data_IF_755056658180
#
_entry.id   IF_755056658180
#
_cell.length_a   1.000
_cell.length_b   1.000
_cell.length_c   1.000
_cell.angle_alpha   90.00
_cell.angle_beta   90.00
_cell.angle_gamma   90.00
#
_symmetry.space_group_name_H-M   'P 1'
#
loop_
_entity.id
_entity.type
_entity.pdbx_description
1 polymer ?
#
# COMPACT_ATOMS: atom_id res chain seq x y z
N UNK A 1 11.32 -12.73 -23.78
CA UNK A 1 10.07 -13.12 -22.92
C UNK A 1 9.54 -12.35 -22.62
N UNK A 2 8.23 -12.12 -22.96
CA UNK A 2 7.29 -11.14 -22.53
C UNK A 2 6.68 -10.90 -21.18
N UNK A 3 6.04 -9.69 -20.97
CA UNK A 3 5.33 -10.03 -19.61
C UNK A 3 4.13 -10.11 -19.94
N UNK A 4 3.46 -11.10 -18.80
CA UNK A 4 2.63 -11.56 -18.58
C UNK A 4 0.96 -10.44 -18.60
N UNK A 5 1.46 -9.16 -17.90
CA UNK A 5 0.46 -8.09 -18.55
C UNK A 5 0.25 -7.65 -19.71
N UNK A 6 -1.06 -7.40 -20.19
CA UNK A 6 -1.43 -7.21 -21.32
C UNK A 6 -1.90 -5.59 -21.18
N UNK A 7 -1.32 -4.61 -21.59
CA UNK A 7 -1.93 -3.05 -21.78
C UNK A 7 -1.99 -2.55 -22.84
N UNK A 8 -3.76 -2.33 -23.08
CA UNK A 8 -4.25 -1.61 -24.43
C UNK A 8 -2.94 -0.17 -24.43
N UNK A 9 -2.51 -0.48 -26.08
CA UNK A 9 -2.43 1.18 -26.58
C UNK A 9 -3.16 2.50 -25.94
N UNK A 10 -4.11 2.71 -26.10
CA UNK A 10 -5.13 3.60 -25.52
C UNK A 10 -5.03 4.08 -24.02
N UNK A 11 -4.35 2.68 -23.51
CA UNK A 11 -4.64 3.15 -22.28
C UNK A 11 -3.15 3.85 -21.56
N UNK A 12 -2.35 2.96 -22.33
CA UNK A 12 -0.74 3.48 -22.30
C UNK A 12 -0.54 5.05 -22.32
N UNK A 13 -1.56 5.44 -23.68
CA UNK A 13 -1.99 6.92 -23.40
C UNK A 13 -2.23 7.48 -22.39
N UNK A 14 -3.36 6.74 -21.96
CA UNK A 14 -3.97 7.52 -20.48
C UNK A 14 -3.16 7.79 -19.50
N UNK A 15 -2.11 6.39 -19.46
CA UNK A 15 -1.18 6.85 -18.58
C UNK A 15 -0.13 7.96 -18.03
N UNK A 16 0.58 8.06 -20.33
CA UNK A 16 1.49 8.74 -20.48
C UNK A 16 0.65 10.07 -20.07
N UNK A 17 -0.62 10.71 -19.99
CA UNK A 17 -1.21 11.69 -20.16
C UNK A 17 -1.20 11.90 -18.41
N UNK A 18 -0.89 11.35 -17.33
CA UNK A 18 -0.97 11.50 -16.09
C UNK A 18 0.30 12.24 -15.76
N UNK A 19 -0.05 13.15 -15.38
CA UNK A 19 1.07 13.94 -14.65
C UNK A 19 2.26 13.32 -13.52
N UNK A 20 1.78 13.08 -12.30
CA UNK A 20 1.95 11.78 -11.48
C UNK A 20 2.87 10.90 -11.89
N UNK A 21 2.08 10.27 -12.35
CA UNK A 21 2.93 8.54 -13.26
C UNK A 21 3.82 9.60 -14.24
N UNK A 22 4.13 10.34 -14.89
CA UNK A 22 4.93 10.79 -15.72
C UNK A 22 6.23 11.57 -14.43
N UNK A 23 5.80 11.72 -14.13
CA UNK A 23 7.00 12.75 -12.48
C UNK A 23 7.78 11.17 -11.95
N UNK A 24 6.91 10.53 -11.95
CA UNK A 24 7.46 8.92 -10.87
C UNK A 24 7.92 8.32 -11.66
N UNK A 25 8.23 7.90 -13.46
CA UNK A 25 8.82 7.25 -14.35
C UNK A 25 10.39 8.13 -14.59
N UNK A 26 9.67 9.55 -14.35
CA UNK A 26 11.10 10.25 -14.73
C UNK A 26 12.23 10.50 -13.75
N UNK A 27 12.24 10.17 -12.15
CA UNK A 27 12.75 9.29 -10.92
C UNK A 27 13.08 8.30 -11.04
N UNK A 28 12.49 7.43 -11.35
CA UNK A 28 12.58 5.94 -11.35
C UNK A 28 13.61 5.68 -12.56
N UNK A 29 13.70 6.22 -13.85
CA UNK A 29 14.87 6.16 -14.58
C UNK A 29 15.96 6.93 -14.68
N UNK A 30 15.86 7.98 -13.53
CA UNK A 30 16.87 8.46 -13.00
C UNK A 30 17.94 8.20 -12.42
N UNK A 31 17.15 6.90 -11.19
CA UNK A 31 17.98 5.87 -10.30
C UNK A 31 18.26 5.02 -11.18
N UNK A 32 17.91 4.41 -12.30
CA UNK A 32 18.26 3.42 -13.06
C UNK A 32 19.97 4.40 -13.45
N UNK A 33 19.75 5.27 -13.71
CA UNK A 33 20.81 6.03 -14.72
C UNK A 33 22.25 6.45 -13.70
N UNK A 34 22.12 6.44 -12.61
CA UNK A 34 22.48 6.62 -11.70
C UNK A 34 23.63 5.73 -10.72
N UNK A 35 23.21 4.34 -11.01
CA UNK A 35 23.61 3.04 -10.72
C UNK A 35 24.77 2.53 -11.66
N UNK A 36 25.71 1.99 -11.10
CA UNK A 36 26.89 1.61 -11.16
C UNK A 36 26.16 -0.01 -12.05
N UNK A 37 25.01 -0.31 -11.91
CA UNK A 37 24.58 -1.55 -12.19
C UNK A 37 23.67 -1.94 -13.12
N UNK A 38 23.41 -2.89 -14.16
CA UNK A 38 22.77 -2.93 -15.21
C UNK A 38 21.78 -2.99 -14.55
N UNK A 39 20.33 -2.36 -15.16
CA UNK A 39 18.90 -2.37 -14.69
C UNK A 39 18.25 -3.56 -15.13
N UNK A 40 18.68 -4.46 -16.12
CA UNK A 40 18.25 -5.86 -16.14
C UNK A 40 19.43 -6.57 -15.48
N UNK A 41 18.99 -8.11 -14.82
CA UNK A 41 19.87 -8.85 -14.23
C UNK A 41 20.13 -9.73 -15.35
N UNK A 42 21.56 -10.36 -15.59
CA UNK A 42 22.23 -11.40 -16.33
C UNK A 42 21.31 -12.33 -17.22
N UNK A 43 20.08 -12.87 -16.15
CA UNK A 43 19.29 -13.78 -16.93
C UNK A 43 18.19 -12.86 -17.90
N UNK A 44 17.47 -11.68 -17.62
CA UNK A 44 16.82 -10.76 -18.32
C UNK A 44 17.42 -9.96 -19.12
N UNK A 45 18.70 -9.78 -19.26
CA UNK A 45 19.51 -8.82 -20.17
C UNK A 45 19.68 -9.31 -21.55
N UNK A 46 19.79 -10.92 -21.50
CA UNK A 46 20.07 -11.23 -22.59
C UNK A 46 18.61 -11.79 -23.37
N UNK A 47 17.83 -12.28 -22.94
CA UNK A 47 16.70 -13.39 -22.97
C UNK A 47 15.49 -12.25 -23.41
N UNK A 48 15.63 -10.99 -22.83
CA UNK A 48 14.25 -9.65 -23.30
C UNK A 48 14.85 -9.07 -24.44
N UNK A 49 14.58 -8.32 -25.76
CA UNK A 49 14.34 -7.84 -26.28
C UNK A 49 14.59 -6.00 -25.88
N UNK A 50 14.54 -5.52 -26.65
CA UNK A 50 14.85 -3.90 -26.31
C UNK A 50 12.89 -3.62 -25.93
N UNK A 51 12.03 -3.71 -27.12
CA UNK A 51 10.92 -3.62 -27.04
C UNK A 51 10.25 -4.31 -25.61
N UNK A 52 11.20 -6.03 -25.32
CA UNK A 52 9.96 -6.21 -24.35
C UNK A 52 10.90 -5.74 -23.04
N UNK A 53 12.25 -5.08 -22.89
CA UNK A 53 12.70 -4.03 -21.55
C UNK A 53 12.16 -3.05 -21.77
N UNK A 54 11.46 -2.44 -22.27
CA UNK A 54 10.78 -1.25 -22.13
C UNK A 54 9.27 -1.55 -21.61
N UNK A 55 8.81 -2.66 -22.34
CA UNK A 55 7.72 -2.98 -21.84
C UNK A 55 7.43 -3.27 -19.95
N UNK A 56 8.67 -3.89 -19.75
CA UNK A 56 9.05 -4.34 -18.68
C UNK A 56 9.24 -3.32 -17.37
N UNK A 57 9.56 -2.00 -17.96
CA UNK A 57 9.87 -0.78 -17.07
C UNK A 57 9.03 -0.28 -16.80
N UNK A 58 7.94 -0.28 -18.40
CA UNK A 58 6.39 0.69 -18.32
C UNK A 58 5.90 -0.09 -17.03
N UNK A 59 5.68 -1.45 -16.90
CA UNK A 59 4.60 -2.32 -15.73
C UNK A 59 5.30 -2.00 -14.67
N UNK A 60 6.81 -2.26 -14.33
CA UNK A 60 7.30 -1.74 -13.30
C UNK A 60 7.38 -0.51 -12.67
N UNK A 61 7.27 0.35 -13.49
CA UNK A 61 7.24 2.04 -12.97
C UNK A 61 5.25 1.95 -12.65
N UNK A 62 4.59 1.31 -13.13
CA UNK A 62 3.09 1.40 -13.26
C UNK A 62 3.02 0.33 -11.42
N UNK A 63 3.76 -0.66 -11.27
CA UNK A 63 3.75 -1.37 -10.07
C UNK A 63 3.95 -0.10 -8.99
N UNK A 64 5.27 0.32 -9.55
CA UNK A 64 5.97 1.03 -8.40
C UNK A 64 5.25 2.31 -7.95
N UNK A 65 4.44 2.92 -8.68
CA UNK A 65 3.32 4.25 -8.39
C UNK A 65 2.14 3.69 -7.73
N UNK A 66 1.69 2.59 -8.03
CA UNK A 66 0.39 1.67 -7.50
C UNK A 66 0.85 1.64 -5.67
N UNK A 67 1.83 0.73 -5.56
CA UNK A 67 2.57 0.76 -4.58
C UNK A 67 3.19 1.50 -3.24
N UNK A 68 3.57 2.57 -3.74
CA UNK A 68 4.00 4.05 -3.12
C UNK A 68 3.06 4.65 -1.94
N UNK A 69 1.84 4.52 -2.45
CA UNK A 69 0.44 5.35 -1.57
C UNK A 69 0.24 3.96 -0.61
N UNK A 70 0.35 2.67 -0.78
CA UNK A 70 0.13 1.67 0.63
C UNK A 70 1.85 1.58 1.84
N UNK A 71 3.15 2.10 1.09
CA UNK A 71 3.96 2.54 2.08
C UNK A 71 3.33 3.45 2.53
N UNK A 72 2.94 4.51 2.20
CA UNK A 72 2.96 5.61 2.80
C UNK A 72 2.01 5.72 4.11
N UNK A 73 1.00 4.97 3.89
CA UNK A 73 -0.02 4.56 4.54
C UNK A 73 0.34 3.95 5.67
N UNK A 74 1.22 2.56 5.55
CA UNK A 74 1.38 2.08 6.66
C UNK A 74 2.55 2.58 7.54
N UNK A 75 3.47 3.39 7.05
CA UNK A 75 4.13 4.29 7.38
C UNK A 75 3.74 5.06 8.63
N UNK A 76 2.55 6.25 8.35
CA UNK A 76 1.98 7.02 8.72
C UNK A 76 1.63 5.97 9.87
N UNK A 77 0.20 4.96 9.42
CA UNK A 77 -0.03 4.25 10.58
C UNK A 77 1.13 3.53 11.91
N UNK A 78 2.51 3.34 11.71
CA UNK A 78 3.56 3.39 12.55
C UNK A 78 3.95 4.43 13.59
N UNK A 79 3.98 5.85 12.41
CA UNK A 79 4.16 6.91 13.33
C UNK A 79 2.88 6.89 14.29
N UNK A 80 1.91 7.16 13.72
CA UNK A 80 0.43 7.22 14.76
C UNK A 80 0.33 5.67 15.80
N UNK A 81 0.91 4.78 15.71
CA UNK A 81 0.81 3.83 16.94
C UNK A 81 1.44 4.05 17.64
N UNK A 82 2.75 4.28 17.24
CA UNK A 82 4.33 4.75 18.36
C UNK A 82 4.19 5.98 18.89
N UNK A 83 2.90 6.46 18.75
CA UNK A 83 2.72 8.06 19.41
C UNK A 83 1.14 7.51 20.44
N UNK A 84 0.74 6.70 20.17
CA UNK A 84 -0.67 6.62 20.50
C UNK A 84 -0.41 5.64 21.84
N UNK A 85 0.55 4.74 21.36
CA UNK A 85 0.30 3.44 22.60
C UNK A 85 1.71 3.36 23.80
N UNK A 86 1.09 3.77 24.58
CA UNK A 86 2.40 3.44 25.98
C UNK A 86 3.35 2.45 25.68
N UNK A 87 4.63 2.83 26.34
CA UNK A 87 5.86 2.18 25.87
C UNK A 87 5.86 0.46 26.25
N UNK A 88 4.93 0.13 27.23
CA UNK A 88 5.16 -1.33 27.14
C UNK A 88 4.12 -1.98 26.27
N UNK A 89 3.16 -1.45 25.19
CA UNK A 89 2.26 -1.38 24.11
C UNK A 89 2.94 -1.24 22.72
N UNK A 90 3.71 -1.17 22.48
CA UNK A 90 4.57 -0.06 21.79
C UNK A 90 5.40 -1.66 21.22
N UNK A 91 5.53 -2.64 21.38
CA UNK A 91 5.82 -3.73 20.77
C UNK A 91 4.89 -4.40 20.11
N UNK A 92 3.69 -3.85 20.37
CA UNK A 92 2.98 -4.35 19.18
C UNK A 92 1.76 -3.55 18.86
N UNK A 93 2.28 -2.95 17.80
CA UNK A 93 1.38 -1.45 17.35
C UNK A 93 0.85 -1.63 16.46
N UNK A 94 -0.13 -2.69 16.24
CA UNK A 94 -1.60 -2.86 15.50
C UNK A 94 -2.25 -2.58 16.57
N UNK A 95 -2.26 -2.89 17.83
CA UNK A 95 -3.06 -2.33 19.25
C UNK A 95 -3.21 -1.14 19.21
N UNK A 96 -2.99 -0.23 18.47
CA UNK A 96 -3.68 1.08 18.30
C UNK A 96 -4.33 1.24 17.67
N UNK A 97 -5.05 0.14 16.65
CA UNK A 97 -5.94 0.14 15.57
C UNK A 97 -7.56 -0.84 16.44
N UNK A 98 -8.56 -0.97 15.48
CA UNK A 98 -9.24 -1.96 16.18
C UNK A 98 -10.37 -2.71 14.58
N UNK A 99 -10.89 -3.39 14.86
CA UNK A 99 -11.62 -4.06 13.42
C UNK A 99 -10.58 -4.21 12.32
N UNK A 100 -11.07 -4.15 11.28
CA UNK A 100 -10.42 -3.97 10.01
C UNK A 100 -9.44 -3.50 9.92
N UNK A 101 -9.00 -2.42 10.39
CA UNK A 101 -8.24 -1.30 10.53
C UNK A 101 -6.66 -2.05 11.45
N UNK A 102 -7.07 -2.81 12.24
CA UNK A 102 -6.23 -3.76 13.11
C UNK A 102 -5.62 -4.83 11.96
N UNK A 103 -6.71 -5.13 11.49
CA UNK A 103 -6.09 -6.89 10.37
C UNK A 103 -5.27 -5.87 9.13
N UNK A 104 -5.73 -5.20 8.29
CA UNK A 104 -5.33 -4.24 7.66
C UNK A 104 -3.94 -3.95 7.95
N UNK A 105 -3.93 -3.18 8.96
CA UNK A 105 -2.46 -2.66 9.66
C UNK A 105 -1.64 -3.75 9.45
N UNK A 106 -1.67 -5.43 10.37
CA UNK A 106 -1.20 -6.16 10.60
C UNK A 106 -0.62 -7.03 9.41
N UNK A 107 -1.09 -6.77 8.30
CA UNK A 107 -0.86 -7.50 7.40
C UNK A 107 -0.25 -6.76 6.51
N UNK A 108 -0.58 -5.38 6.27
CA UNK A 108 0.14 -4.36 5.69
C UNK A 108 1.71 -4.60 6.04
N UNK A 109 1.77 -4.79 7.31
CA UNK A 109 3.34 -4.27 7.99
C UNK A 109 4.22 -5.38 8.41
N UNK A 110 2.95 -7.08 7.82
CA UNK A 110 3.26 -8.09 7.52
C UNK A 110 4.51 -8.31 5.97
N UNK A 111 3.07 -8.33 4.50
CA UNK A 111 3.88 -8.11 3.67
C UNK A 111 5.02 -7.17 3.15
N UNK A 112 4.73 -5.86 3.64
CA UNK A 112 6.20 -4.90 3.85
C UNK A 112 7.58 -5.45 4.35
N UNK A 113 7.56 -6.13 5.27
CA UNK A 113 8.33 -6.71 6.44
C UNK A 113 9.15 -8.07 5.58
N UNK A 114 8.46 -8.78 4.95
CA UNK A 114 8.26 -9.93 3.97
C UNK A 114 9.04 -9.48 2.41
N UNK A 115 8.32 -9.08 1.87
CA UNK A 115 8.39 -8.27 0.35
C UNK A 115 9.26 -7.07 0.41
N UNK A 116 10.07 -6.86 1.20
CA UNK A 116 11.10 -5.83 1.24
C UNK A 116 11.92 -5.08 0.39
N UNK A 117 12.38 -6.21 -0.44
CA UNK A 117 13.61 -5.95 -1.46
C UNK A 117 12.33 -6.50 -2.79
N UNK A 118 11.43 -6.65 -2.92
CA UNK A 118 10.43 -6.36 -3.96
C UNK A 118 9.46 -5.08 -4.00
N UNK A 119 9.17 -4.98 -3.39
CA UNK A 119 8.28 -3.53 -3.21
C UNK A 119 8.94 -2.02 -3.59
N UNK A 120 10.14 -2.22 -3.15
CA UNK A 120 10.98 -1.20 -3.50
C UNK A 120 11.49 -0.77 -5.16
N UNK A 121 10.88 -1.67 -6.12
CA UNK A 121 11.10 -2.18 -7.19
C UNK A 121 12.22 -1.36 -7.92
N UNK A 122 13.94 -1.75 -6.92
CA UNK A 122 14.85 -1.36 -6.86
C UNK A 122 15.86 -2.36 -8.16
N UNK A 123 15.37 -3.32 -8.47
CA UNK A 123 15.91 -4.87 -8.49
C UNK A 123 15.14 -4.89 -10.22
N UNK A 124 15.59 -5.60 -11.01
CA UNK A 124 15.71 -5.88 -12.56
C UNK A 124 13.92 -5.77 -12.31
N UNK A 125 13.55 -4.93 -13.56
CA UNK A 125 12.27 -4.70 -13.88
C UNK A 125 11.32 -6.15 -14.13
N UNK A 126 11.92 -6.92 -15.11
CA UNK A 126 11.01 -8.56 -15.25
C UNK A 126 10.92 -8.66 -14.12
N UNK A 127 12.40 -8.90 -13.44
CA UNK A 127 11.99 -9.79 -11.99
C UNK A 127 10.70 -9.20 -11.14
N UNK A 128 10.64 -7.51 -11.01
CA UNK A 128 9.82 -7.13 -10.00
C UNK A 128 8.03 -7.57 -10.68
N UNK A 129 7.91 -7.73 -12.03
CA UNK A 129 7.28 -7.66 -12.97
C UNK A 129 6.50 -9.16 -12.55
N UNK A 130 7.49 -10.22 -12.84
CA UNK A 130 7.34 -11.57 -12.96
C UNK A 130 6.76 -12.18 -11.78
N UNK A 131 7.41 -11.26 -10.35
CA UNK A 131 7.26 -11.71 -8.84
C UNK A 131 5.76 -11.35 -8.43
N UNK A 132 4.92 -10.14 -9.47
CA UNK A 132 3.42 -9.97 -8.70
C UNK A 132 2.80 -11.37 -9.02
N UNK A 133 2.93 -12.03 -9.60
CA UNK A 133 2.00 -13.56 -9.90
C UNK A 133 2.80 -14.95 -9.05
N UNK A 134 4.03 -14.46 -8.55
CA UNK A 134 4.68 -15.38 -7.35
C UNK A 134 3.87 -15.96 -6.99
N UNK A 135 3.14 -15.47 -5.56
CA UNK A 135 2.06 -16.00 -4.78
C UNK A 135 0.79 -14.91 -4.44
N UNK A 136 0.08 -15.24 -3.74
CA UNK A 136 -1.16 -14.92 -3.55
C UNK A 136 -1.34 -13.56 -3.10
N UNK A 137 -0.52 -13.65 -1.73
CA UNK A 137 -0.22 -11.97 -1.08
C UNK A 137 0.26 -10.77 -1.88
N UNK A 138 1.27 -11.68 -2.99
CA UNK A 138 2.00 -10.49 -4.02
C UNK A 138 0.88 -9.98 -4.93
N UNK A 139 0.08 -10.84 -5.72
CA UNK A 139 -1.41 -10.84 -6.23
C UNK A 139 -2.43 -9.78 -5.61
N UNK A 140 -2.82 -9.78 -4.51
CA UNK A 140 -3.43 -9.27 -3.34
C UNK A 140 -3.13 -8.17 -3.20
N UNK A 141 -1.71 -7.82 -2.85
CA UNK A 141 -1.17 -6.37 -2.51
C UNK A 141 -1.33 -5.48 -3.65
N UNK A 142 -1.11 -6.03 -4.77
CA UNK A 142 -1.18 -5.22 -6.22
C UNK A 142 -2.40 -5.02 -6.65
N UNK A 143 -3.70 -5.63 -6.35
CA UNK A 143 -4.80 -5.39 -6.15
C UNK A 143 -5.48 -4.64 -5.41
N UNK A 144 -5.16 -4.41 -4.43
CA UNK A 144 -5.32 -3.69 -3.01
C UNK A 144 -4.78 -2.72 -3.69
N UNK A 145 -3.56 -2.31 -3.96
CA UNK A 145 -3.02 -0.89 -4.69
C UNK A 145 -3.86 -0.21 -5.98
N UNK A 146 -4.61 -1.29 -6.73
CA UNK A 146 -4.82 -0.64 -8.09
C UNK A 146 -6.42 -0.09 -7.39
N UNK A 147 -6.99 -1.17 -6.81
CA UNK A 147 -8.50 -0.57 -5.87
C UNK A 147 -8.46 0.43 -5.15
N UNK A 148 -7.69 0.76 -4.55
CA UNK A 148 -7.27 2.40 -3.61
C UNK A 148 -6.86 3.36 -4.84
N UNK A 149 -6.25 3.63 -5.71
CA UNK A 149 -6.22 4.15 -6.74
C UNK A 149 -7.45 4.55 -7.49
N UNK A 150 -8.16 3.59 -7.53
CA UNK A 150 -9.35 3.81 -8.10
C UNK A 150 -9.94 3.93 -9.32
N UNK A 151 -11.37 4.16 -10.13
CA UNK A 151 -11.33 4.50 -11.72
C UNK A 151 -10.70 5.82 -11.85
N UNK A 152 -10.58 6.49 -11.41
CA UNK A 152 -9.91 7.80 -12.29
C UNK A 152 -9.03 8.56 -11.75
N UNK A 153 -8.13 7.12 -11.43
CA UNK A 153 -6.34 7.49 -11.30
C UNK A 153 -5.93 7.01 -13.05
N UNK A 154 -6.32 6.34 -13.95
CA UNK A 154 -6.02 5.73 -15.09
C UNK A 154 -4.99 4.69 -14.81
N UNK A 155 -5.10 4.28 -13.77
CA UNK A 155 -4.32 2.76 -13.54
C UNK A 155 -5.76 1.69 -13.38
N UNK A 156 -6.66 1.94 -14.17
CA UNK A 156 -7.84 1.24 -14.02
C UNK A 156 -7.29 -0.04 -14.88
N UNK A 157 -6.65 0.15 -16.13
CA UNK A 157 -6.05 -0.59 -17.28
C UNK A 157 -5.35 -1.93 -16.64
N UNK A 158 -4.51 -1.72 -15.60
CA UNK A 158 -3.67 -2.44 -14.61
C UNK A 158 -4.35 -3.63 -13.92
N UNK A 159 -5.56 -3.51 -13.34
CA UNK A 159 -6.07 -4.46 -12.53
C UNK A 159 -6.79 -5.29 -14.12
N UNK A 160 -7.25 -5.06 -15.11
CA UNK A 160 -7.56 -5.64 -15.80
C UNK A 160 -6.65 -6.47 -16.64
N UNK A 161 -5.55 -5.61 -16.53
CA UNK A 161 -4.50 -6.63 -17.16
C UNK A 161 -4.12 -7.92 -16.66
N UNK A 162 -4.11 -7.42 -14.85
CA UNK A 162 -3.56 -8.36 -13.49
C UNK A 162 -4.53 -9.72 -13.77
N UNK A 163 -5.93 -9.17 -13.74
CA UNK A 163 -6.82 -10.04 -13.89
C UNK A 163 -6.97 -11.61 -14.78
N UNK A 164 -6.66 -10.56 -16.06
CA UNK A 164 -6.40 -11.40 -17.04
C UNK A 164 -5.24 -12.43 -17.16
N UNK A 165 -4.03 -11.62 -16.65
CA UNK A 165 -3.07 -12.44 -16.18
C UNK A 165 -2.91 -13.33 -15.16
N UNK A 166 -3.80 -13.24 -13.99
CA UNK A 166 -3.83 -14.34 -13.46
C UNK A 166 -4.75 -15.48 -14.03
N UNK A 167 -5.84 -15.50 -14.67
CA UNK A 167 -6.87 -16.05 -15.17
C UNK A 167 -6.28 -16.85 -16.59
N UNK A 168 -4.88 -15.91 -16.95
CA UNK A 168 -4.35 -17.11 -17.84
C UNK A 168 -3.22 -18.21 -17.72
N UNK A 169 -3.09 -17.62 -16.06
CA UNK A 169 -1.53 -17.78 -15.92
C UNK A 169 -1.95 -19.84 -15.99
N UNK A 170 -0.91 -20.76 -16.09
CA UNK A 170 -1.34 -22.29 -15.90
C UNK A 170 -1.74 -22.36 -14.44
N UNK A 171 -1.32 -22.16 -13.32
CA UNK A 171 -0.89 -22.66 -12.06
C UNK A 171 -2.32 -21.81 -11.38
N UNK A 172 -2.27 -20.82 -11.79
CA UNK A 172 -3.52 -19.65 -11.15
C UNK A 172 -4.76 -20.04 -11.77
N UNK A 173 -5.03 -19.96 -12.94
CA UNK A 173 -6.22 -19.91 -13.50
C UNK A 173 -7.29 -18.85 -12.95
N UNK A 174 -8.58 -18.95 -14.13
CA UNK A 174 -9.79 -18.27 -13.92
C UNK A 174 -10.48 -18.41 -12.68
N UNK A 175 -10.55 -20.00 -11.51
CA UNK A 175 -11.02 -20.44 -10.50
C UNK A 175 -10.57 -19.42 -9.08
N UNK A 176 -9.29 -18.96 -9.93
CA UNK A 176 -8.62 -18.59 -8.01
C UNK A 176 -8.98 -16.74 -8.45
N UNK A 177 -9.43 -16.12 -9.24
CA UNK A 177 -9.77 -14.87 -9.24
C UNK A 177 -10.60 -14.12 -8.48
N UNK A 178 -11.81 -14.79 -8.24
CA UNK A 178 -12.84 -14.21 -7.34
C UNK A 178 -12.41 -14.53 -5.83
N UNK A 179 -11.70 -15.53 -5.25
CA UNK A 179 -11.03 -15.45 -4.07
C UNK A 179 -10.30 -14.23 -3.80
N UNK A 180 -9.65 -13.90 -4.28
CA UNK A 180 -8.29 -13.07 -4.24
C UNK A 180 -8.97 -11.67 -4.51
N UNK A 181 -9.66 -11.35 -5.48
CA UNK A 181 -10.57 -10.64 -5.30
C UNK A 181 -11.42 -9.65 -4.17
N UNK A 182 -12.13 -10.89 -3.92
CA UNK A 182 -12.88 -10.75 -2.60
C UNK A 182 -11.92 -10.10 -1.66
N UNK A 183 -10.92 -11.00 -1.29
CA UNK A 183 -9.66 -10.69 -0.11
C UNK A 183 -9.39 -9.67 -0.59
N UNK A 184 -8.92 -9.15 -1.23
CA UNK A 184 -8.20 -7.55 -1.83
C UNK A 184 -9.31 -6.74 -1.70
N UNK A 185 -10.57 -6.76 -2.22
CA UNK A 185 -11.52 -5.81 -1.80
C UNK A 185 -11.87 -5.44 -0.26
N UNK A 186 -11.81 -6.91 0.60
CA UNK A 186 -11.96 -6.68 2.19
C UNK A 186 -10.82 -6.33 2.79
N UNK A 187 -9.72 -6.19 2.52
CA UNK A 187 -8.37 -5.52 2.88
C UNK A 187 -8.30 -4.25 2.28
N UNK A 188 -8.50 -3.92 1.44
CA UNK A 188 -9.22 -2.10 0.64
C UNK A 188 -9.99 -1.64 1.80
N UNK A 189 -11.01 -2.19 2.08
CA UNK A 189 -12.09 -1.49 2.84
C UNK A 189 -11.06 -0.99 4.11
N UNK A 190 -10.52 -2.54 5.07
CA UNK A 190 -9.49 -2.25 6.14
C UNK A 190 -8.38 -1.34 6.40
N UNK A 191 -7.60 -1.20 4.74
CA UNK A 191 -6.90 0.35 4.87
C UNK A 191 -7.56 1.70 4.75
N UNK A 192 -7.90 1.70 4.03
CA UNK A 192 -9.57 3.22 3.99
C UNK A 192 -9.90 2.93 5.39
N UNK A 193 -10.42 1.89 6.35
CA UNK A 193 -10.58 2.29 7.82
C UNK A 193 -9.31 2.75 8.30
N UNK A 194 -8.18 2.01 8.25
CA UNK A 194 -6.81 2.34 8.98
C UNK A 194 -6.57 3.89 8.66
N UNK A 195 -6.87 4.36 7.35
CA UNK A 195 -6.65 5.72 7.10
C UNK A 195 -7.79 6.63 8.07
N UNK A 196 -8.84 6.00 8.69
CA UNK A 196 -9.71 7.11 8.97
C UNK A 196 -9.02 6.80 10.49
N UNK A 197 -8.71 5.65 11.20
CA UNK A 197 -8.42 6.11 12.11
C UNK A 197 -6.67 6.49 12.81
N UNK A 198 -6.07 6.38 11.58
CA UNK A 198 -4.91 7.74 11.67
C UNK A 198 -5.42 8.97 11.82
N UNK A 199 -6.00 8.87 10.84
CA UNK A 199 -7.00 10.71 11.07
C UNK A 199 -6.96 11.19 12.63
N UNK A 200 -7.81 10.31 13.44
CA UNK A 200 -8.83 10.41 14.49
C UNK A 200 -7.94 10.30 15.53
N UNK A 201 -6.97 9.35 15.93
CA UNK A 201 -6.12 8.89 16.75
C UNK A 201 -4.84 10.61 16.70
N UNK A 202 -4.39 11.02 15.41
CA UNK A 202 -3.60 12.21 15.51
C UNK A 202 -4.35 13.57 15.68
N UNK A 203 -6.00 14.03 15.53
CA UNK A 203 -6.43 14.93 16.21
C UNK A 203 -6.53 14.57 17.26
N UNK A 204 -6.83 13.36 17.98
CA UNK A 204 -6.82 13.46 19.64
C UNK A 204 -5.40 13.83 20.04
N UNK A 205 -4.69 13.44 19.44
CA UNK A 205 -3.37 13.75 19.85
C UNK A 205 -2.54 15.27 19.83
N UNK A 206 -3.13 16.13 18.84
CA UNK A 206 -2.71 17.20 18.93
C UNK A 206 -3.84 18.03 19.42
N UNK A 207 -5.03 17.82 19.52
CA UNK A 207 -5.73 18.64 20.57
C UNK A 207 -6.53 17.83 21.82
N UNK A 208 -5.97 17.93 22.89
CA UNK A 208 -5.88 17.20 23.89
C UNK A 208 -7.55 17.73 24.83
N UNK A 209 -8.09 18.78 24.34
CA UNK A 209 -9.16 19.18 25.52
C UNK A 209 -10.49 19.22 24.90
N UNK A 210 -10.38 17.91 24.14
CA UNK A 210 -12.03 17.74 23.43
C UNK A 210 -12.12 16.25 24.43
N UNK A 211 -13.10 16.31 25.19
CA UNK A 211 -13.62 15.68 26.51
C UNK A 211 -14.01 13.99 25.43
N UNK A 212 -13.59 12.76 26.06
CA UNK A 212 -13.64 11.90 25.70
C UNK A 212 -15.26 11.81 26.18
N UNK A 213 -16.17 10.81 26.00
CA UNK A 213 -17.09 10.24 26.48
C UNK A 213 -16.55 9.48 27.75
N UNK A 214 -16.54 9.24 28.93
CA UNK A 214 -16.47 8.57 30.28
C UNK A 214 -16.84 7.32 29.95
N UNK A 215 -15.94 6.52 30.06
CA UNK A 215 -16.22 4.82 29.95
C UNK A 215 -16.19 4.76 31.55
N UNK A 216 -17.65 5.03 31.86
CA UNK A 216 -17.86 3.97 33.37
C UNK A 216 -17.00 3.27 33.71
N UNK A 217 -16.17 3.42 35.14
CA UNK A 217 -15.33 2.85 35.72
C UNK A 217 -16.49 1.64 36.62
N UNK A 218 -16.63 0.47 35.93
CA UNK A 218 -17.35 -0.60 36.36
C UNK A 218 -16.49 -0.83 37.79
N UNK A 219 -16.71 -0.83 39.20
CA UNK A 219 -15.58 -1.34 40.10
C UNK A 219 -15.92 -2.47 40.11
N UNK A 220 -15.26 -3.56 40.19
CA UNK A 220 -15.45 -4.50 40.61
C UNK A 220 -14.23 -5.02 41.51
N UNK A 221 -14.66 -5.30 42.36
CA UNK A 221 -13.31 -5.66 43.78
C UNK A 221 -12.52 -7.14 43.37
N UNK A 222 -11.24 -6.94 43.41
CA UNK A 222 -10.21 -7.82 43.57
C UNK A 222 -10.34 -8.76 44.78
N UNK A 223 -10.29 -10.23 44.62
CA UNK A 223 -9.73 -11.11 45.03
C UNK A 223 -8.40 -11.67 44.81
N UNK A 224 -7.14 -11.64 45.33
CA UNK A 224 -5.76 -11.64 44.87
C UNK A 224 -5.91 -13.11 45.02
N UNK A 225 -5.00 -14.00 43.91
CA UNK A 225 -3.78 -15.11 44.03
C UNK A 225 -2.76 -14.91 43.19
N UNK A 226 -2.01 -14.76 43.96
CA UNK A 226 -0.14 -14.71 43.12
C UNK A 226 0.07 -16.31 42.89
N UNK A 227 0.39 -16.15 41.48
CA UNK A 227 1.01 -17.20 41.03
C UNK A 227 1.73 -16.33 39.78
N UNK A 228 3.31 -15.63 40.22
CA UNK A 228 4.39 -15.61 39.07
C UNK A 228 4.78 -16.37 38.43
N UNK A 229 4.45 -16.67 37.36
CA UNK A 229 5.11 -17.72 36.45
C UNK A 229 5.83 -16.72 35.64
N UNK A 230 7.07 -16.89 35.85
CA UNK A 230 8.26 -15.55 35.22
C UNK A 230 8.51 -16.53 33.87
N UNK A 231 7.94 -16.86 32.71
CA UNK A 231 8.55 -17.30 31.68
C UNK A 231 9.01 -15.66 30.80
N UNK A 232 10.04 -16.08 31.11
CA UNK A 232 11.20 -14.94 30.22
C UNK A 232 10.62 -14.94 28.72
N UNK A 233 9.59 -14.46 27.67
CA UNK A 233 9.33 -14.56 26.62
C UNK A 233 10.46 -13.84 25.93
N UNK A 234 11.29 -14.71 25.15
CA UNK A 234 12.57 -13.99 24.20
C UNK A 234 11.85 -13.62 23.45
N UNK A 235 12.11 -12.35 22.94
CA UNK A 235 11.90 -11.59 21.66
C UNK A 235 11.64 -12.57 20.58
N UNK A 236 10.57 -12.82 19.67
CA UNK A 236 10.33 -13.31 18.50
C UNK A 236 11.65 -12.64 17.61
N UNK A 237 12.00 -13.97 16.53
CA UNK A 237 12.79 -13.13 15.83
C UNK A 237 12.44 -12.14 14.63
N UNK A 238 11.09 -11.72 14.70
CA UNK A 238 10.20 -10.81 14.23
C UNK A 238 10.47 -9.70 14.94
N UNK A 239 10.41 -9.38 15.84
CA UNK A 239 10.93 -8.01 16.63
C UNK A 239 12.32 -7.78 16.72
N UNK A 240 13.56 -9.10 16.34
CA UNK A 240 14.95 -8.26 15.70
C UNK A 240 14.99 -7.99 14.70
N UNK A 241 13.72 -8.27 13.78
CA UNK A 241 14.06 -8.17 11.96
C UNK A 241 14.04 -6.82 12.52
N UNK A 242 12.32 -5.68 13.22
CA UNK A 242 12.08 -4.41 12.98
C UNK A 242 13.63 -3.72 13.33
N UNK A 243 14.55 -3.99 14.03
CA UNK A 243 15.49 -2.90 14.48
C UNK A 243 16.18 -2.55 12.77
N UNK A 244 16.46 -3.75 12.09
CA UNK A 244 17.49 -4.01 11.29
C UNK A 244 17.46 -2.82 9.75
N UNK A 245 15.75 -2.49 9.59
CA UNK A 245 15.41 -2.43 8.08
C UNK A 245 15.03 -0.66 8.11
N UNK A 246 15.78 -0.26 9.48
CA UNK A 246 15.66 1.46 9.46
C UNK A 246 16.38 2.32 8.55
N UNK A 247 17.85 2.05 7.71
CA UNK A 247 18.34 3.05 7.35
C UNK A 247 18.28 2.74 5.83
N UNK A 248 17.63 2.12 5.16
CA UNK A 248 17.67 2.06 3.44
C UNK A 248 16.01 2.27 3.48
N UNK A 249 15.26 2.28 3.91
CA UNK A 249 13.74 2.59 4.41
C UNK A 249 14.07 4.08 4.69
N UNK A 250 14.53 4.71 5.68
CA UNK A 250 14.63 5.97 5.64
C UNK A 250 15.54 6.65 4.63
N UNK A 251 16.12 6.44 3.72
CA UNK A 251 16.73 6.92 2.24
C UNK A 251 15.85 6.93 1.35
N UNK A 252 14.91 5.66 1.14
CA UNK A 252 13.85 5.68 0.56
C UNK A 252 12.80 6.91 0.91
N UNK A 253 12.54 6.85 1.83
CA UNK A 253 11.91 7.78 2.42
C UNK A 253 12.04 9.44 1.94
N UNK A 254 13.40 9.51 2.07
CA UNK A 254 13.73 11.43 2.01
C UNK A 254 13.53 11.19 0.43
N UNK A 255 13.46 9.79 -1.02
CA UNK A 255 13.08 10.31 -1.84
C UNK A 255 11.88 10.09 -2.05
N UNK A 256 10.90 9.70 -1.54
CA UNK A 256 9.19 9.61 -1.94
C UNK A 256 8.66 10.91 -1.39
N UNK A 257 9.32 11.72 -1.06
CA UNK A 257 8.84 13.15 -0.05
C UNK A 257 8.82 14.22 -1.22
N UNK A 258 7.28 13.78 -2.52
CA UNK A 258 6.86 14.86 -2.97
C UNK A 258 5.11 14.58 -3.15
N UNK A 259 5.05 15.64 -3.29
CA UNK A 259 3.54 16.04 -3.45
C UNK A 259 2.01 15.14 -2.89
N UNK A 260 2.16 14.10 -2.55
CA UNK A 260 1.28 13.32 -1.68
C UNK A 260 0.72 13.67 -0.36
N UNK A 261 1.21 14.25 0.08
CA UNK A 261 0.64 14.82 1.53
C UNK A 261 -0.54 15.81 1.29
N UNK A 262 -1.32 16.66 0.52
CA UNK A 262 -2.10 17.30 0.04
C UNK A 262 -3.30 16.58 -0.58
N UNK A 263 -2.66 15.35 -1.07
CA UNK A 263 -4.40 15.04 -2.03
C UNK A 263 -4.58 13.85 -0.48
N UNK A 264 -3.90 12.87 0.48
CA UNK A 264 -4.63 11.84 1.08
C UNK A 264 -5.22 12.89 2.37
N UNK A 265 -4.94 14.36 2.68
CA UNK A 265 -5.45 14.67 3.59
C UNK A 265 -7.29 15.08 3.34
N UNK A 266 -7.85 14.65 2.56
CA UNK A 266 -9.32 14.74 2.04
C UNK A 266 -9.73 12.81 2.00
N UNK A 267 -10.55 12.93 3.23
CA UNK A 267 -11.37 11.63 3.14
C UNK A 267 -12.20 11.56 1.69
N UNK A 268 -12.33 10.17 0.93
CA UNK A 268 -12.77 10.08 -0.41
C UNK A 268 -14.35 9.72 0.06
N UNK A 269 -14.73 10.86 -0.10
CA UNK A 269 -16.23 10.87 -0.19
C UNK A 269 -16.80 10.68 -1.05
N UNK A 270 -17.47 9.67 -1.28
CA UNK A 270 -18.58 9.23 -2.11
C UNK A 270 -19.51 9.80 -2.84
N UNK A 271 -19.57 9.74 -3.43
CA UNK A 271 -20.65 10.58 -4.65
C UNK A 271 -22.08 10.70 -4.47
N UNK A 272 -22.79 11.52 -4.48
CA UNK A 272 -24.59 11.46 -4.51
C UNK A 272 -24.83 12.73 -5.77
N UNK A 273 -24.99 11.57 -6.74
CA UNK A 273 -25.50 12.56 -7.94
C UNK A 273 -26.68 13.48 -8.19
N UNK A 274 -26.45 14.36 -8.43
CA UNK A 274 -27.48 15.47 -9.65
C UNK A 274 -29.14 15.77 -9.50
N UNK A 275 -29.19 17.26 -9.50
CA UNK A 275 -30.18 17.96 -10.43
C UNK A 275 -31.50 18.46 -9.47
N UNK A 276 -31.15 19.60 -8.89
CA UNK A 276 -32.62 20.78 -9.31
C UNK A 276 -31.79 22.05 -9.82
N UNK A 277 -32.47 22.14 -11.07
CA UNK A 277 -32.33 23.80 -11.39
C UNK A 277 -33.54 24.73 -10.73
N UNK A 278 -32.37 25.79 -10.26
CA UNK A 278 -33.92 26.74 -10.12
C UNK A 278 -33.02 28.12 -10.79
N UNK A 279 -33.75 28.29 -11.95
CA UNK A 279 -33.64 29.72 -12.91
C UNK A 279 -34.38 30.83 -11.93
N UNK A 280 -34.27 31.80 -11.72
CA UNK A 280 -34.47 33.01 -11.40
C UNK A 280 -34.00 34.52 -12.18
N UNK A 281 -35.13 34.54 -13.27
CA UNK A 281 -35.15 36.11 -13.62
C UNK A 281 -35.53 36.90 -13.04
N UNK A 282 -35.17 38.27 -13.07
CA UNK A 282 -36.08 39.72 -12.81
C UNK A 282 -34.62 40.64 -12.62
N UNK A 283 -34.75 41.53 -13.84
CA UNK A 283 -35.30 42.84 -14.01
C UNK A 283 -34.91 43.61 -12.90
N UNK A 284 -33.96 44.57 -13.35
CA UNK A 284 -34.04 46.17 -13.35
C UNK A 284 -33.63 47.06 -14.07
#
# INVERSE_FOLDING_TARGET
MSSPFQIPSHAQLELERNEAFGAMREQLRRQECGMERPSFCTAHRHSCTTTEQETFRLHRDIIHTLLVPLFLINHQAERVAARTLPNKRAAEPERAFRGEARSAFAWLNCILTEEHDWYLTARCPACIVLHVLHSEPTIRFVTVASQLAGARSGFQCWLTALEAAVCEDPFWGDAFWPDIEERASRLTDGVQELVRQCYELSATLDNPSRPMPSMTKASIPVYGRSASCNIALKPSSFARKQVRLTREEQKYRSSLVWGCSQDLRQPLAGCTTATQSRRRSLTS
#
